data_IF_019581069940
#
_entry.id   IF_019581069940
#
_cell.length_a   1.000
_cell.length_b   1.000
_cell.length_c   1.000
_cell.angle_alpha   90.00
_cell.angle_beta   90.00
_cell.angle_gamma   90.00
#
_symmetry.space_group_name_H-M   'P 1'
#
loop_
_entity.id
_entity.type
_entity.pdbx_description
1 polymer ?
#
# COMPACT_ATOMS: atom_id res chain seq x y z
N UNK A 1 -7.15 4.06 7.73
CA UNK A 1 -6.99 4.08 9.37
C UNK A 1 -6.57 5.66 9.76
N UNK A 2 -6.34 6.26 8.91
CA UNK A 2 -5.73 7.70 9.52
C UNK A 2 -6.94 8.35 9.57
N UNK A 3 -7.92 8.60 8.37
CA UNK A 3 -9.41 9.44 8.44
C UNK A 3 -10.26 8.88 10.06
N UNK A 4 -9.74 7.56 9.83
CA UNK A 4 -10.72 6.73 11.11
C UNK A 4 -10.32 7.36 12.65
N UNK A 5 -8.84 7.90 12.84
CA UNK A 5 -8.68 7.91 14.13
C UNK A 5 -7.79 9.44 14.53
N UNK A 6 -8.35 9.89 13.73
CA UNK A 6 -7.34 11.51 13.62
C UNK A 6 -6.34 11.65 13.71
N UNK A 7 -5.66 10.74 12.49
CA UNK A 7 -4.09 10.58 12.66
C UNK A 7 -3.20 11.06 11.38
N UNK A 8 -2.19 11.88 11.28
CA UNK A 8 -1.75 12.23 10.82
C UNK A 8 -0.70 10.99 9.75
N UNK A 9 -0.33 11.32 8.38
CA UNK A 9 0.10 10.43 7.46
C UNK A 9 1.53 10.91 7.45
N UNK A 10 2.26 9.93 7.42
CA UNK A 10 3.74 10.35 7.00
C UNK A 10 4.48 9.20 6.59
N UNK A 11 4.89 9.44 5.33
CA UNK A 11 5.90 8.64 4.35
C UNK A 11 7.18 8.50 4.97
N UNK A 12 7.42 7.69 5.59
CA UNK A 12 8.93 7.60 5.69
C UNK A 12 9.87 8.48 5.12
N UNK A 13 10.07 8.38 3.56
CA UNK A 13 11.20 8.39 2.84
C UNK A 13 11.16 10.06 2.91
N UNK A 14 9.81 10.78 3.00
CA UNK A 14 9.92 11.93 3.19
C UNK A 14 10.36 12.73 4.73
N UNK A 15 10.69 11.50 5.12
CA UNK A 15 11.71 12.42 6.70
C UNK A 15 13.11 12.96 6.72
N UNK A 16 13.49 13.99 6.74
CA UNK A 16 14.77 14.61 7.06
C UNK A 16 15.05 14.28 8.51
N UNK A 17 13.80 14.72 9.19
CA UNK A 17 14.59 14.97 10.71
C UNK A 17 13.24 13.76 11.39
N UNK A 18 13.13 13.19 12.62
CA UNK A 18 11.95 12.91 13.80
C UNK A 18 12.04 13.88 14.34
N UNK A 19 13.21 14.64 14.71
CA UNK A 19 12.32 15.87 15.68
C UNK A 19 11.75 17.05 14.90
N UNK A 20 11.59 17.00 13.90
CA UNK A 20 11.17 18.62 13.79
C UNK A 20 9.59 18.20 13.24
N UNK A 21 8.90 16.55 13.52
CA UNK A 21 7.95 16.50 13.61
C UNK A 21 7.18 16.42 14.41
N UNK A 22 6.08 17.78 14.48
CA UNK A 22 5.01 18.04 15.55
C UNK A 22 3.84 17.06 15.35
N UNK A 23 3.37 16.53 16.86
CA UNK A 23 2.60 15.79 16.44
C UNK A 23 1.47 16.30 17.80
N UNK A 24 0.01 16.24 17.38
CA UNK A 24 -1.39 16.78 18.08
C UNK A 24 -1.96 15.39 18.04
N UNK A 25 -2.01 14.53 16.91
CA UNK A 25 -3.07 13.57 17.06
C UNK A 25 -2.11 12.41 17.05
N UNK A 26 -2.55 10.89 16.61
CA UNK A 26 -2.04 9.75 15.92
C UNK A 26 -1.61 9.63 15.08
N UNK A 27 -0.47 9.20 14.91
CA UNK A 27 0.53 8.83 13.78
C UNK A 27 0.25 7.50 12.93
N UNK A 28 0.09 7.39 11.65
CA UNK A 28 0.34 6.54 10.26
C UNK A 28 1.89 6.87 10.28
N UNK A 29 2.32 5.62 9.58
CA UNK A 29 3.77 5.71 9.15
C UNK A 29 3.89 4.54 8.07
N UNK A 30 4.03 5.46 6.65
CA UNK A 30 3.90 4.39 5.68
C UNK A 30 5.92 4.15 5.21
N UNK A 31 5.68 2.84 4.46
CA UNK A 31 7.15 2.36 4.27
C UNK A 31 8.02 1.99 5.28
N UNK A 32 7.64 2.32 6.47
CA UNK A 32 8.46 1.61 7.67
C UNK A 32 9.93 1.57 7.45
N UNK A 33 9.85 0.40 6.47
CA UNK A 33 11.29 -0.46 6.30
C UNK A 33 12.22 0.67 5.23
N UNK A 34 11.80 2.05 4.78
CA UNK A 34 13.09 2.72 4.29
C UNK A 34 13.65 3.90 5.65
N UNK A 35 13.13 2.97 7.09
CA UNK A 35 13.47 4.38 8.15
C UNK A 35 15.26 4.06 8.15
N UNK A 36 15.90 5.03 8.46
CA UNK A 36 17.26 5.46 8.37
C UNK A 36 17.47 6.01 9.65
N UNK A 37 16.76 7.00 10.18
CA UNK A 37 17.24 7.45 11.37
C UNK A 37 16.49 6.60 12.60
N UNK A 38 17.40 5.57 13.31
CA UNK A 38 16.70 4.69 13.91
C UNK A 38 16.79 5.26 15.55
N UNK A 39 17.89 6.30 15.82
CA UNK A 39 17.64 6.82 17.35
C UNK A 39 16.68 7.95 16.90
N UNK A 40 16.78 8.72 16.11
CA UNK A 40 15.62 10.20 16.46
C UNK A 40 14.51 9.50 16.12
N UNK A 41 14.17 7.98 15.26
CA UNK A 41 12.82 7.79 15.48
C UNK A 41 12.24 6.95 16.90
N UNK A 42 13.57 6.72 17.59
CA UNK A 42 13.07 5.98 19.21
C UNK A 42 13.03 7.07 19.56
N UNK A 43 13.64 8.11 19.90
CA UNK A 43 13.35 9.06 20.44
C UNK A 43 11.69 9.77 20.13
N UNK A 44 11.42 10.02 19.02
CA UNK A 44 10.28 10.61 18.42
C UNK A 44 9.14 9.55 18.97
N UNK A 45 8.94 7.86 18.59
CA UNK A 45 7.97 7.16 19.58
C UNK A 45 8.35 6.88 20.93
N UNK A 46 9.25 7.42 21.86
CA UNK A 46 8.85 7.66 23.32
C UNK A 46 7.99 8.52 23.53
N UNK A 47 8.59 10.24 23.03
CA UNK A 47 7.71 11.02 22.56
C UNK A 47 6.18 11.13 22.60
N UNK A 48 5.47 10.10 21.81
CA UNK A 48 4.50 9.51 21.01
C UNK A 48 3.39 8.55 22.63
N UNK A 49 4.06 8.20 22.87
CA UNK A 49 4.06 6.99 24.16
C UNK A 49 3.56 7.92 25.37
N UNK A 50 4.67 8.98 25.73
CA UNK A 50 4.39 10.02 27.18
C UNK A 50 3.38 10.76 26.65
N UNK A 51 2.96 11.10 25.76
CA UNK A 51 1.43 11.87 24.85
C UNK A 51 0.27 11.02 24.73
N UNK A 52 0.78 9.66 24.87
CA UNK A 52 -0.59 8.63 24.74
C UNK A 52 -1.14 8.72 23.56
N UNK A 53 -0.35 9.03 22.69
CA UNK A 53 -1.12 8.57 21.05
C UNK A 53 -0.38 7.34 20.50
N UNK A 54 -1.35 6.70 19.89
CA UNK A 54 -1.15 5.67 18.98
C UNK A 54 -0.68 5.44 17.71
N UNK A 55 0.61 4.67 17.31
CA UNK A 55 0.98 4.87 15.93
C UNK A 55 1.04 3.57 15.07
N UNK A 56 0.31 3.72 14.32
CA UNK A 56 0.81 2.58 12.69
C UNK A 56 2.06 2.70 12.41
N UNK A 57 2.17 1.40 11.80
CA UNK A 57 3.70 1.48 11.12
C UNK A 57 3.34 0.67 9.82
N UNK A 58 3.22 0.76 8.14
CA UNK A 58 2.87 -0.34 7.33
C UNK A 58 4.64 -0.69 7.08
N UNK A 59 5.29 -1.96 6.91
CA UNK A 59 6.31 -2.54 6.51
C UNK A 59 5.78 -3.29 5.18
N UNK A 60 6.53 -3.12 4.16
CA UNK A 60 6.86 -4.30 2.68
C UNK A 60 7.45 -5.54 3.52
N UNK A 61 6.73 -6.60 3.87
CA UNK A 61 6.81 -7.95 3.75
C UNK A 61 8.06 -8.61 3.12
N UNK A 62 8.56 -8.04 1.71
CA UNK A 62 9.38 -8.65 0.86
C UNK A 62 10.48 -7.67 1.05
N UNK A 63 10.58 -6.51 2.08
CA UNK A 63 12.00 -6.35 2.37
C UNK A 63 12.44 -6.82 2.88
N UNK A 64 14.25 -6.43 3.15
CA UNK A 64 14.91 -7.22 3.88
C UNK A 64 15.51 -6.21 5.28
N UNK A 65 13.66 -5.63 5.77
CA UNK A 65 14.03 -4.80 6.77
C UNK A 65 14.40 -5.04 7.94
N UNK A 66 15.28 -4.42 8.60
CA UNK A 66 16.18 -5.33 9.95
C UNK A 66 16.08 -3.67 11.04
N UNK A 67 15.62 -3.93 12.22
CA UNK A 67 16.37 -3.29 12.99
C UNK A 67 17.24 -3.04 13.55
N UNK A 68 18.39 -2.22 13.80
CA UNK A 68 19.73 -2.43 14.43
C UNK A 68 20.17 -2.07 15.92
N UNK A 69 19.02 -0.81 15.94
CA UNK A 69 19.11 -0.49 17.61
C UNK A 69 18.16 -1.44 18.55
N UNK A 70 18.95 -1.85 18.96
CA UNK A 70 18.52 -3.37 20.00
C UNK A 70 17.01 -2.49 20.76
N UNK A 71 17.23 -1.35 21.74
CA UNK A 71 15.72 -1.06 22.10
C UNK A 71 14.71 -0.76 21.57
N UNK A 72 14.91 0.15 20.08
CA UNK A 72 13.70 0.17 18.82
C UNK A 72 13.22 -1.24 18.90
N UNK A 73 13.94 -1.80 18.34
CA UNK A 73 13.81 -3.81 17.87
C UNK A 73 12.84 -4.33 19.23
N UNK A 74 13.16 -4.18 20.05
CA UNK A 74 12.12 -4.47 21.41
C UNK A 74 10.84 -4.25 21.31
N UNK A 75 11.07 -2.73 21.07
CA UNK A 75 9.65 -2.32 20.85
C UNK A 75 8.92 -2.29 19.71
N UNK A 76 9.50 -2.69 19.03
CA UNK A 76 9.05 -2.96 17.53
C UNK A 76 8.34 -4.47 17.53
N UNK A 77 9.11 -5.54 18.10
CA UNK A 77 8.33 -6.77 18.48
C UNK A 77 7.36 -6.63 18.96
N UNK A 78 6.81 -5.59 19.94
CA UNK A 78 5.98 -6.16 21.05
C UNK A 78 4.52 -5.21 20.38
N UNK A 79 4.75 -4.60 18.57
CA UNK A 79 3.50 -4.11 18.45
C UNK A 79 2.41 -4.68 18.08
N UNK A 80 1.38 -4.97 18.06
CA UNK A 80 0.60 -5.71 17.33
C UNK A 80 0.54 -5.76 16.02
N UNK A 81 0.74 -7.19 15.64
CA UNK A 81 0.87 -7.06 13.79
C UNK A 81 -0.22 -7.71 13.30
N UNK A 82 -0.74 -7.09 12.16
CA UNK A 82 -1.59 -8.01 11.09
C UNK A 82 -0.91 -7.64 9.39
N UNK A 83 -0.96 -9.46 8.82
CA UNK A 83 -0.35 -9.35 7.92
C UNK A 83 -1.51 -9.13 6.50
N UNK A 84 -1.04 -8.70 5.94
CA UNK A 84 -1.96 -8.54 4.64
C UNK A 84 -1.98 -9.62 3.49
N UNK A 85 -2.58 -10.55 3.42
CA UNK A 85 -2.03 -11.23 2.34
C UNK A 85 -2.62 -10.97 0.77
N UNK A 86 -1.55 -11.87 0.31
CA UNK A 86 -2.27 -12.02 -1.20
C UNK A 86 -3.23 -11.77 -1.89
N UNK A 87 -3.98 -11.40 -2.60
CA UNK A 87 -5.50 -11.28 -3.03
C UNK A 87 -6.02 -12.56 -3.88
N UNK A 88 -7.06 -13.44 -2.43
CA UNK A 88 -7.57 -14.27 -3.70
C UNK A 88 -8.36 -14.08 -5.07
N UNK A 89 -8.94 -14.97 -5.91
CA UNK A 89 -9.60 -14.74 -7.17
C UNK A 89 -10.84 -14.05 -7.16
N UNK A 90 -11.31 -14.22 -5.95
CA UNK A 90 -12.87 -13.46 -5.18
C UNK A 90 -12.57 -11.95 -5.48
N UNK A 91 -11.30 -11.93 -4.51
CA UNK A 91 -10.96 -10.44 -4.28
C UNK A 91 -10.45 -9.59 -5.54
N UNK A 92 -9.41 -10.55 -6.25
CA UNK A 92 -8.98 -9.94 -7.78
C UNK A 92 -10.46 -9.20 -8.46
N UNK A 93 -10.95 -10.61 -8.98
CA UNK A 93 -12.24 -10.49 -9.45
C UNK A 93 -13.04 -8.60 -8.85
N UNK A 94 -13.45 -9.16 -7.98
CA UNK A 94 -13.81 -7.86 -6.71
C UNK A 94 -13.39 -6.11 -6.99
N UNK A 95 -11.72 -6.36 -7.23
CA UNK A 95 -10.93 -5.18 -7.24
C UNK A 95 -11.02 -5.20 -8.76
N UNK A 96 -11.26 -5.50 -9.47
CA UNK A 96 -10.99 -5.79 -11.08
C UNK A 96 -12.35 -4.72 -11.85
N UNK A 97 -13.62 -5.07 -10.82
CA UNK A 97 -14.97 -4.53 -11.39
C UNK A 97 -14.94 -3.33 -10.69
N UNK A 98 -14.69 -3.45 -9.42
CA UNK A 98 -14.57 -2.02 -8.46
C UNK A 98 -13.37 -1.00 -9.49
N UNK A 99 -12.38 -0.95 -10.13
CA UNK A 99 -11.37 -0.35 -10.74
C UNK A 99 -12.41 0.29 -11.65
N UNK A 100 -12.79 -0.60 -12.53
CA UNK A 100 -13.40 -0.47 -14.04
C UNK A 100 -14.50 0.47 -13.72
N UNK A 101 -15.47 0.25 -12.96
CA UNK A 101 -16.84 1.09 -12.73
C UNK A 101 -16.69 2.43 -11.92
N UNK A 102 -15.39 2.59 -10.98
CA UNK A 102 -14.66 4.19 -10.46
C UNK A 102 -14.49 4.44 -11.79
N UNK A 103 -13.77 4.17 -12.87
CA UNK A 103 -13.52 4.73 -13.98
C UNK A 103 -14.46 4.93 -15.17
N UNK A 104 -15.56 4.59 -14.51
CA UNK A 104 -16.53 4.50 -15.31
C UNK A 104 -16.47 3.65 -16.92
N UNK A 105 -16.07 2.65 -17.27
CA UNK A 105 -15.70 1.68 -18.25
C UNK A 105 -16.59 0.41 -17.95
N UNK A 106 -17.19 -0.07 -18.83
CA UNK A 106 -17.95 -1.10 -19.01
C UNK A 106 -16.68 -2.28 -19.17
N UNK A 107 -16.89 -2.98 -18.34
CA UNK A 107 -15.51 -4.42 -18.92
C UNK A 107 -16.59 -5.29 -18.77
N UNK A 108 -16.47 -6.94 -19.71
CA UNK A 108 -17.12 -8.27 -19.65
C UNK A 108 -16.53 -9.07 -19.18
N UNK A 109 -18.08 -9.82 -18.65
CA UNK A 109 -17.17 -10.62 -17.96
C UNK A 109 -15.93 -11.96 -18.28
N UNK A 110 -15.93 -12.64 -19.32
CA UNK A 110 -15.47 -13.17 -20.20
C UNK A 110 -13.55 -12.29 -20.08
N UNK A 111 -13.62 -10.74 -20.50
CA UNK A 111 -12.51 -9.73 -20.25
C UNK A 111 -11.70 -10.06 -18.72
N UNK A 112 -12.52 -10.55 -17.60
CA UNK A 112 -12.29 -10.10 -15.98
C UNK A 112 -11.69 -11.45 -16.11
N UNK A 113 -11.87 -12.79 -16.42
CA UNK A 113 -11.98 -14.11 -16.07
C UNK A 113 -10.51 -14.24 -16.92
N UNK A 114 -10.34 -13.36 -17.92
CA UNK A 114 -9.19 -13.93 -19.11
C UNK A 114 -7.85 -12.83 -17.93
N UNK A 115 -8.58 -12.07 -17.70
CA UNK A 115 -7.39 -11.67 -16.45
C UNK A 115 -6.69 -11.97 -15.30
N UNK A 116 -8.42 -12.80 -14.63
CA UNK A 116 -7.53 -13.48 -13.66
C UNK A 116 -6.74 -14.47 -13.72
N UNK A 117 -6.94 -15.51 -15.23
CA UNK A 117 -5.96 -16.37 -15.53
C UNK A 117 -4.28 -15.91 -15.68
N UNK A 118 -4.20 -14.61 -15.51
CA UNK A 118 -3.05 -14.00 -16.14
C UNK A 118 -2.33 -13.02 -15.18
N UNK A 119 -2.91 -11.87 -14.19
CA UNK A 119 -2.30 -11.52 -13.34
C UNK A 119 -1.78 -12.00 -12.13
N UNK A 120 -0.78 -11.63 -11.66
CA UNK A 120 0.23 -12.05 -10.48
C UNK A 120 -1.38 -11.50 -9.13
N UNK A 121 -1.07 -12.50 -8.07
CA UNK A 121 -1.50 -12.09 -6.92
C UNK A 121 -0.85 -11.22 -5.79
N UNK A 122 -0.91 -9.89 -6.40
CA UNK A 122 0.01 -8.68 -6.27
C UNK A 122 -0.78 -7.76 -6.77
N UNK A 123 -1.12 -6.89 -5.38
CA UNK A 123 -2.10 -5.59 -5.47
C UNK A 123 -0.98 -4.79 -6.28
N UNK A 124 0.45 -4.63 -6.46
CA UNK A 124 0.76 -3.33 -7.48
C UNK A 124 0.81 -3.70 -8.27
N UNK A 125 0.84 -4.82 -8.86
CA UNK A 125 1.06 -5.48 -10.27
C UNK A 125 -0.55 -5.31 -10.74
N UNK A 126 -1.00 -5.61 -9.90
CA UNK A 126 -2.96 -5.34 -10.42
C UNK A 126 -3.14 -4.36 -10.93
N UNK A 127 -2.98 -3.31 -10.04
CA UNK A 127 -3.34 -1.99 -10.17
C UNK A 127 -2.56 -1.23 -11.26
N UNK A 128 -0.95 -1.60 -11.62
CA UNK A 128 -0.35 -1.27 -12.65
C UNK A 128 -0.62 -1.63 -14.44
N UNK A 129 -1.22 -2.98 -14.28
CA UNK A 129 -1.97 -3.55 -15.06
C UNK A 129 -3.35 -3.04 -15.55
N UNK A 130 -4.00 -2.62 -14.56
CA UNK A 130 -5.53 -1.89 -14.60
C UNK A 130 -5.59 -0.66 -15.14
N UNK A 131 -4.52 0.25 -14.60
CA UNK A 131 -4.07 1.45 -15.47
C UNK A 131 -3.86 1.22 -16.46
N UNK A 132 -2.80 0.28 -16.77
CA UNK A 132 -2.71 0.25 -18.47
C UNK A 132 -3.35 -0.17 -19.41
N UNK A 133 -4.55 -1.11 -18.95
CA UNK A 133 -5.34 -1.35 -19.89
C UNK A 133 -6.34 -0.27 -19.85
N UNK A 134 -6.66 0.69 -19.08
CA UNK A 134 -7.30 1.93 -18.84
C UNK A 134 -7.02 3.00 -19.94
N UNK A 135 -5.97 3.24 -19.57
CA UNK A 135 -5.14 4.10 -20.47
C UNK A 135 -5.29 4.08 -22.17
N UNK A 136 -4.80 2.74 -22.30
CA UNK A 136 -4.80 2.27 -23.86
C UNK A 136 -6.05 2.36 -24.09
N UNK A 137 -7.12 1.39 -23.34
CA UNK A 137 -8.56 1.89 -24.44
C UNK A 137 -8.99 3.00 -24.44
N UNK A 138 -8.73 4.06 -23.64
CA UNK A 138 -9.12 5.54 -24.30
C UNK A 138 -8.19 6.04 -25.20
N UNK A 139 -6.96 5.77 -25.50
CA UNK A 139 -5.88 5.87 -26.25
C UNK A 139 -6.70 5.38 -27.43
N UNK A 140 -7.07 4.25 -27.41
CA UNK A 140 -7.86 3.64 -28.54
C UNK A 140 -9.12 3.81 -28.94
N UNK A 141 -9.89 5.05 -28.42
CA UNK A 141 -10.97 5.11 -28.33
C UNK A 141 -11.83 3.71 -28.40
N UNK A 142 -11.48 2.51 -27.41
CA UNK A 142 -12.01 1.19 -28.26
C UNK A 142 -12.56 0.56 -26.69
N UNK A 143 -13.45 -0.48 -27.01
CA UNK A 143 -13.74 -1.19 -25.57
C UNK A 143 -12.86 -2.30 -25.12
N UNK A 144 -12.55 -2.31 -23.57
CA UNK A 144 -11.79 -3.23 -23.34
C UNK A 144 -11.92 -4.74 -23.72
N UNK A 145 -11.14 -5.39 -24.59
CA UNK A 145 -11.25 -6.76 -25.23
C UNK A 145 -10.19 -7.72 -24.87
N UNK A 146 -10.27 -8.81 -24.73
CA UNK A 146 -8.98 -9.96 -24.47
C UNK A 146 -8.09 -9.74 -25.58
N UNK A 147 -8.18 -9.57 -26.52
CA UNK A 147 -7.27 -8.72 -27.67
C UNK A 147 -6.44 -7.60 -27.09
N UNK A 148 -7.00 -6.51 -26.42
CA UNK A 148 -6.12 -5.74 -25.94
C UNK A 148 -5.16 -5.64 -24.88
N UNK A 149 -6.06 -6.54 -23.97
CA UNK A 149 -5.01 -7.34 -22.64
C UNK A 149 -4.34 -8.07 -22.82
N UNK A 150 -4.20 -8.88 -24.57
CA UNK A 150 -3.27 -9.31 -24.47
C UNK A 150 -2.23 -9.01 -25.37
N UNK A 151 -2.22 -7.78 -26.12
CA UNK A 151 -0.96 -6.78 -26.25
C UNK A 151 -0.46 -6.40 -25.22
N UNK A 152 -0.49 -5.97 -23.82
CA UNK A 152 -0.40 -5.47 -22.53
C UNK A 152 0.71 -6.08 -21.87
N UNK A 153 0.16 -7.46 -22.08
CA UNK A 153 0.48 -8.90 -21.18
C UNK A 153 2.14 -9.71 -22.47
N UNK A 154 1.98 -9.06 -23.47
CA UNK A 154 3.14 -9.76 -23.97
C UNK A 154 4.38 -9.09 -24.10
#
# INVERSE_FOLDING_TARGET
>A
WSGYNNANLINCLDVQSWNDISFNTNIAIDDFHNLKDEEGFFHFYNSLILEKKTILVTVDINSNFEIKLKDLNSRFKSFTSSKIENPEDDLLKAIIMKYFSNAQVQIDKNVIEYLLKRVDRDYQKLYNILEKINILSLQRKSKITTHLIRDIMT
#
